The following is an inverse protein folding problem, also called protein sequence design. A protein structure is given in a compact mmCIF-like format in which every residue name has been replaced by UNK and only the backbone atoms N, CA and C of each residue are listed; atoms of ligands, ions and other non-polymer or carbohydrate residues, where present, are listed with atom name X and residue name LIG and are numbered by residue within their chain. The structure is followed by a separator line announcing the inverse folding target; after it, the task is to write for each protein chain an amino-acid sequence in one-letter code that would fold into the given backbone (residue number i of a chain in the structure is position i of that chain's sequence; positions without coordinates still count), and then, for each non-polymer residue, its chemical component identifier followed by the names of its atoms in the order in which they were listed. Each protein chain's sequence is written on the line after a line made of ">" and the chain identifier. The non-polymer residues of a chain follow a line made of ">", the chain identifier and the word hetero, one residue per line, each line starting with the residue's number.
data_IF_722249457786
#
_entry.id   IF_722249457786
#
_cell.length_a   1.000
_cell.length_b   1.000
_cell.length_c   1.000
_cell.angle_alpha   90.00
_cell.angle_beta   90.00
_cell.angle_gamma   90.00
#
_symmetry.space_group_name_H-M   'P 1'
#
loop_
_entity.id
_entity.type
_entity.pdbx_description
1 polymer ?
#
# COMPACT_ATOMS: atom_id res chain seq x y z
N UNK A 1 13.44 4.80 47.64
CA UNK A 1 12.53 5.04 47.55
C UNK A 1 11.41 6.47 47.69
N UNK A 2 12.55 7.54 48.29
CA UNK A 2 11.56 8.37 48.11
C UNK A 2 12.05 9.58 47.08
N UNK A 3 13.70 9.16 46.37
CA UNK A 3 13.95 9.61 45.16
C UNK A 3 13.15 9.09 44.14
N UNK A 4 13.04 7.88 43.97
CA UNK A 4 12.12 7.08 42.77
C UNK A 4 10.40 7.41 43.13
N UNK A 5 9.72 8.02 44.21
CA UNK A 5 8.73 8.74 44.11
C UNK A 5 9.13 10.63 43.70
N UNK A 6 9.76 10.95 43.76
CA UNK A 6 10.28 12.24 43.49
C UNK A 6 10.25 12.90 42.09
N UNK A 7 10.92 11.59 41.57
CA UNK A 7 11.40 11.68 40.07
C UNK A 7 10.19 11.05 39.41
N UNK A 8 9.68 10.00 39.74
CA UNK A 8 8.68 9.85 38.98
C UNK A 8 6.94 10.82 39.12
N UNK A 9 7.12 11.94 40.10
CA UNK A 9 5.92 12.42 40.62
C UNK A 9 6.86 14.10 39.27
N UNK A 10 7.82 14.23 39.48
CA UNK A 10 8.35 15.35 38.35
C UNK A 10 8.08 14.78 37.04
N UNK A 11 8.58 13.76 36.93
CA UNK A 11 7.98 13.18 35.18
C UNK A 11 7.02 13.03 34.81
N UNK A 12 5.86 12.31 35.73
CA UNK A 12 4.48 12.49 35.75
C UNK A 12 4.20 13.85 35.49
N UNK A 13 4.30 14.87 36.13
CA UNK A 13 4.20 16.35 36.49
C UNK A 13 4.43 16.46 34.80
N UNK A 14 5.59 17.11 33.82
CA UNK A 14 6.30 16.86 32.75
C UNK A 14 5.04 16.17 31.76
N UNK A 15 5.15 14.91 31.63
CA UNK A 15 4.18 14.35 30.81
C UNK A 15 2.67 14.98 30.61
N UNK A 16 2.13 15.15 32.11
CA UNK A 16 0.85 15.72 31.88
C UNK A 16 0.66 17.49 31.57
N UNK A 17 1.98 17.99 32.27
CA UNK A 17 1.96 18.95 31.47
C UNK A 17 1.84 19.47 29.85
N UNK A 18 2.72 18.13 29.53
CA UNK A 18 3.10 18.63 27.49
C UNK A 18 1.75 17.84 27.39
N UNK A 19 1.07 17.17 27.82
CA UNK A 19 -0.49 16.45 27.36
C UNK A 19 -1.60 17.50 27.42
N UNK A 20 -1.72 18.23 28.72
CA UNK A 20 -2.45 19.96 28.62
C UNK A 20 -1.82 20.72 27.44
N UNK A 21 -0.49 21.09 27.49
CA UNK A 21 -0.05 21.64 26.16
C UNK A 21 -0.55 21.54 24.91
N UNK A 22 -0.41 19.71 24.43
CA UNK A 22 -1.10 19.25 23.62
C UNK A 22 -2.53 19.64 23.23
N UNK A 23 -3.33 19.39 24.19
CA UNK A 23 -5.07 19.80 24.61
C UNK A 23 -5.02 21.08 24.46
N UNK A 24 -4.50 21.92 24.91
CA UNK A 24 -4.61 23.82 25.24
C UNK A 24 -4.43 24.48 23.17
N UNK A 25 -3.39 23.62 22.49
CA UNK A 25 -2.91 24.00 21.83
C UNK A 25 -3.35 24.71 20.32
N UNK A 26 -4.86 24.31 20.49
CA UNK A 26 -6.00 24.14 18.91
C UNK A 26 -6.91 24.47 18.84
N UNK A 27 -6.84 26.13 18.69
CA UNK A 27 -7.77 26.76 18.04
C UNK A 27 -7.65 26.76 16.39
N UNK A 28 -7.22 25.47 15.68
CA UNK A 28 -6.90 26.17 14.36
C UNK A 28 -8.20 26.74 13.35
N UNK A 29 -9.35 26.69 13.94
CA UNK A 29 -10.37 27.30 13.31
C UNK A 29 -10.49 28.88 13.19
N UNK A 30 -10.05 29.22 14.19
CA UNK A 30 -9.96 30.97 14.01
C UNK A 30 -8.35 30.97 13.28
N UNK A 31 -7.66 29.98 13.21
CA UNK A 31 -6.16 30.73 12.52
C UNK A 31 -6.41 30.42 10.84
N UNK A 32 -7.23 29.45 10.55
CA UNK A 32 -8.18 28.42 9.24
C UNK A 32 -8.63 29.91 8.56
N UNK A 33 -9.65 30.49 9.32
CA UNK A 33 -10.41 31.49 8.99
C UNK A 33 -9.28 32.97 8.50
N UNK A 34 -8.61 33.17 9.41
CA UNK A 34 -7.64 34.30 8.99
C UNK A 34 -6.76 34.53 8.32
N UNK A 35 -5.99 32.77 7.73
CA UNK A 35 -5.42 32.42 6.98
C UNK A 35 -6.58 32.74 5.67
N UNK A 36 -7.53 32.61 5.37
CA UNK A 36 -8.30 32.17 4.29
C UNK A 36 -8.79 33.93 3.87
N UNK A 37 -8.86 34.77 5.12
CA UNK A 37 -8.63 36.00 4.91
C UNK A 37 -7.70 37.07 4.03
N UNK A 38 -6.99 36.40 4.93
CA UNK A 38 -5.18 36.92 3.96
C UNK A 38 -5.51 36.70 2.61
N UNK A 39 -5.28 35.42 2.57
CA UNK A 39 -4.73 34.82 1.15
C UNK A 39 -6.24 34.98 -0.15
N UNK A 40 -6.83 36.05 0.50
CA UNK A 40 -7.76 37.04 -0.36
C UNK A 40 -9.35 35.57 -0.76
N UNK A 41 -9.52 34.79 0.44
CA UNK A 41 -10.57 33.83 0.54
C UNK A 41 -11.88 34.65 1.09
N UNK A 42 -11.84 35.80 0.22
CA UNK A 42 -12.93 36.33 1.48
C UNK A 42 -13.88 37.18 0.02
N UNK A 43 -15.00 37.62 0.27
CA UNK A 43 -15.78 38.73 -0.20
C UNK A 43 -16.01 40.16 0.47
N UNK A 44 -16.16 40.92 -0.14
CA UNK A 44 -16.38 42.20 -0.05
C UNK A 44 -18.08 43.26 -0.42
N UNK A 45 -19.02 42.79 0.69
CA UNK A 45 -20.45 43.24 0.53
C UNK A 45 -20.43 44.43 1.25
N UNK A 46 -20.34 45.96 0.56
CA UNK A 46 -20.07 46.87 0.79
C UNK A 46 -19.07 47.20 1.63
N UNK A 47 -19.46 47.59 3.23
CA UNK A 47 -18.91 47.41 4.12
C UNK A 47 -17.76 47.10 4.95
N UNK A 48 -18.89 45.20 4.82
CA UNK A 48 -18.56 44.35 5.37
C UNK A 48 -17.65 43.77 4.62
N UNK A 49 -16.99 42.69 4.75
CA UNK A 49 -15.61 41.76 4.58
C UNK A 49 -16.33 40.35 5.23
N UNK A 50 -16.74 39.55 4.30
CA UNK A 50 -17.53 38.10 4.73
C UNK A 50 -16.19 37.19 4.55
N UNK A 51 -15.61 36.00 5.53
CA UNK A 51 -14.63 35.34 5.37
C UNK A 51 -15.87 33.96 5.58
N UNK A 52 -15.56 32.96 5.48
CA UNK A 52 -15.81 31.40 5.67
C UNK A 52 -16.26 31.29 7.37
N UNK A 53 -17.61 30.59 7.22
CA UNK A 53 -18.01 30.86 8.52
C UNK A 53 -18.28 29.72 9.47
N UNK A 54 -16.98 29.42 10.63
CA UNK A 54 -17.23 28.04 11.07
C UNK A 54 -18.86 27.88 11.44
N UNK A 55 -19.35 26.79 11.07
CA UNK A 55 -20.46 25.76 11.58
C UNK A 55 -20.05 24.69 12.69
N UNK A 56 -19.22 23.85 12.45
CA UNK A 56 -19.46 22.64 13.05
C UNK A 56 -17.93 22.28 13.16
N UNK A 57 -16.97 21.84 14.52
CA UNK A 57 -16.19 21.19 14.63
C UNK A 57 -16.00 19.72 15.00
N UNK A 58 -15.45 18.96 14.62
CA UNK A 58 -15.50 17.31 15.16
C UNK A 58 -14.11 16.75 15.40
N UNK A 59 -13.27 16.53 16.38
CA UNK A 59 -12.65 15.48 16.55
C UNK A 59 -12.58 13.73 16.47
N UNK A 60 -11.56 13.64 15.62
CA UNK A 60 -11.17 11.94 15.44
C UNK A 60 -10.08 11.88 15.67
N UNK A 61 -9.62 10.42 15.79
CA UNK A 61 -8.53 10.15 16.27
C UNK A 61 -7.45 10.37 15.54
N UNK A 62 -7.51 11.05 13.91
CA UNK A 62 -6.41 11.20 13.27
C UNK A 62 -6.46 12.47 13.27
N UNK A 63 -7.08 13.60 13.71
CA UNK A 63 -7.35 14.82 13.67
C UNK A 63 -8.83 15.51 13.99
N UNK A 64 -8.89 16.84 13.61
CA UNK A 64 -9.98 17.86 13.57
C UNK A 64 -10.63 17.82 12.03
N UNK A 65 -11.83 18.10 12.06
CA UNK A 65 -12.83 18.02 10.97
C UNK A 65 -13.29 19.96 11.25
N UNK A 66 -12.81 20.60 10.18
CA UNK A 66 -14.07 21.65 10.52
C UNK A 66 -14.91 22.17 9.57
N UNK A 67 -16.40 22.37 9.37
CA UNK A 67 -17.12 22.15 8.19
C UNK A 67 -17.43 23.72 8.42
N UNK A 68 -17.11 24.10 7.19
CA UNK A 68 -17.48 25.89 7.55
C UNK A 68 -18.70 26.15 6.10
N UNK A 69 -19.00 27.18 6.50
CA UNK A 69 -20.04 27.75 5.09
C UNK A 69 -18.81 28.85 4.52
N UNK A 70 -19.36 28.48 3.18
CA UNK A 70 -18.56 29.04 1.65
C UNK A 70 -19.47 30.90 1.80
N UNK A 71 -18.99 32.17 1.90
CA UNK A 71 -19.77 33.12 1.63
C UNK A 71 -19.80 33.03 0.15
N UNK A 72 -21.03 33.79 -0.83
CA UNK A 72 -21.48 33.88 -1.60
C UNK A 72 -20.31 34.49 -2.93
N UNK A 73 -19.92 34.03 -3.65
CA UNK A 73 -18.99 34.43 -4.45
C UNK A 73 -17.68 33.87 -4.23
N UNK A 74 -17.54 33.10 -3.55
CA UNK A 74 -16.85 31.59 -3.67
C UNK A 74 -17.18 30.68 -4.01
N UNK A 75 -16.15 29.89 -4.70
CA UNK A 75 -16.72 27.92 -5.20
C UNK A 75 -15.28 27.41 -4.48
N UNK A 76 -15.78 26.04 -4.27
CA UNK A 76 -14.56 25.56 -3.71
C UNK A 76 -13.57 25.25 -4.60
N UNK A 77 -12.86 25.39 -5.56
CA UNK A 77 -11.85 25.36 -6.24
C UNK A 77 -11.25 26.68 -5.98
N UNK A 78 -11.91 27.74 -5.21
CA UNK A 78 -10.91 28.82 -4.98
C UNK A 78 -9.73 28.49 -3.41
N UNK A 79 -10.32 27.71 -3.06
CA UNK A 79 -9.60 26.77 -1.69
C UNK A 79 -8.85 26.02 -1.86
N UNK A 80 -9.08 24.87 -3.43
CA UNK A 80 -8.36 24.10 -3.51
C UNK A 80 -6.91 24.70 -4.16
N UNK A 81 -7.41 25.59 -4.61
CA UNK A 81 -5.97 26.76 -5.67
C UNK A 81 -4.63 27.51 -4.36
N UNK A 82 -5.28 27.58 -3.06
CA UNK A 82 -4.97 28.34 -1.83
C UNK A 82 -4.95 27.20 -0.37
N UNK A 83 -4.74 25.40 -0.98
CA UNK A 83 -4.54 24.84 -0.16
C UNK A 83 -3.11 24.62 0.98
N UNK A 84 -2.05 25.17 0.00
CA UNK A 84 -0.73 25.12 0.57
C UNK A 84 -0.34 26.62 0.97
N UNK A 85 -0.98 27.60 1.08
CA UNK A 85 -1.16 28.71 1.86
C UNK A 85 -1.65 28.51 3.13
N UNK A 86 -2.88 27.26 3.23
CA UNK A 86 -3.41 27.07 4.55
C UNK A 86 -2.55 26.05 5.32
N UNK A 87 -1.73 25.07 4.75
CA UNK A 87 -1.06 24.01 4.93
C UNK A 87 0.40 25.15 5.56
N UNK A 88 0.99 26.06 4.94
CA UNK A 88 1.64 26.66 5.34
C UNK A 88 1.62 27.73 6.53
N UNK A 89 0.31 28.18 6.26
CA UNK A 89 0.02 29.32 7.53
C UNK A 89 -0.48 28.41 9.05
N UNK A 90 -0.97 27.12 9.10
CA UNK A 90 -1.03 26.34 9.94
C UNK A 90 0.39 25.56 10.54
N UNK A 91 1.17 25.17 9.69
CA UNK A 91 2.55 24.76 10.32
C UNK A 91 3.43 25.96 10.51
N UNK A 92 3.33 26.93 10.83
CA UNK A 92 3.64 28.24 11.39
C UNK A 92 4.07 28.05 12.53
N UNK A 93 5.52 27.88 13.21
CA UNK A 93 6.17 27.92 14.32
C UNK A 93 5.26 26.39 15.24
N UNK A 94 4.99 25.67 14.55
CA UNK A 94 4.49 24.43 14.90
C UNK A 94 5.32 23.35 15.24
N UNK A 95 6.51 23.79 16.76
CA UNK A 95 7.18 22.75 17.24
C UNK A 95 6.55 22.41 18.34
N UNK A 96 6.17 20.85 18.43
CA UNK A 96 5.57 20.07 19.49
C UNK A 96 7.26 19.32 19.82
N UNK A 97 7.03 18.98 21.60
CA UNK A 97 8.16 18.72 21.92
C UNK A 97 7.86 17.15 21.95
N UNK A 98 9.06 16.35 21.48
CA UNK A 98 8.93 14.97 20.68
C UNK A 98 10.10 14.22 22.27
N UNK A 99 9.12 13.87 23.21
CA UNK A 99 10.02 13.02 24.33
C UNK A 99 9.05 11.48 24.53
N UNK A 100 9.40 10.83 24.61
CA UNK A 100 8.75 9.34 25.10
C UNK A 100 9.40 9.18 26.74
N UNK A 101 8.58 8.55 27.43
CA UNK A 101 8.74 7.72 28.68
C UNK A 101 9.98 7.30 28.98
N UNK A 102 10.27 6.58 27.86
CA UNK A 102 11.55 5.58 27.47
C UNK A 102 12.60 6.38 27.20
N UNK A 103 12.60 7.82 27.11
CA UNK A 103 13.71 8.75 27.04
C UNK A 103 14.14 8.58 28.89
N UNK A 104 13.52 9.23 29.12
CA UNK A 104 13.51 8.88 30.60
C UNK A 104 13.95 8.30 31.23
N UNK A 105 14.37 6.76 30.85
CA UNK A 105 14.90 5.35 31.47
C UNK A 105 16.44 5.89 31.74
N UNK A 106 16.77 6.26 30.41
CA UNK A 106 18.34 6.55 30.19
C UNK A 106 18.95 8.06 31.09
N UNK A 107 18.33 8.13 31.80
CA UNK A 107 18.96 9.25 32.63
C UNK A 107 19.71 8.59 33.62
N UNK A 108 20.93 8.74 33.55
CA UNK A 108 22.21 8.47 34.42
C UNK A 108 22.01 9.60 35.95
N UNK A 109 21.91 9.17 36.94
CA UNK A 109 22.12 10.22 38.37
C UNK A 109 23.36 10.85 38.66
N UNK A 110 23.97 11.85 38.00
CA UNK A 110 25.20 12.62 38.11
C UNK A 110 24.62 14.09 38.48
N UNK A 111 25.85 14.75 38.55
CA UNK A 111 25.26 16.62 38.54
C UNK A 111 24.82 17.12 38.01
N UNK A 112 24.45 16.21 36.29
CA UNK A 112 24.42 16.97 35.51
C UNK A 112 22.55 16.34 35.72
N UNK A 113 21.92 15.80 35.61
CA UNK A 113 20.94 15.64 35.91
C UNK A 113 20.09 16.24 34.96
N UNK A 114 19.55 17.46 35.95
CA UNK A 114 19.11 18.44 35.01
C UNK A 114 19.01 19.01 33.90
N UNK A 115 20.25 18.92 33.51
CA UNK A 115 20.47 19.39 31.60
C UNK A 115 20.43 17.92 31.18
N UNK A 116 20.87 16.90 32.14
CA UNK A 116 20.19 15.74 30.65
C UNK A 116 18.15 15.89 30.70
N UNK A 117 17.42 15.94 31.66
CA UNK A 117 16.41 16.82 31.66
C UNK A 117 15.61 17.28 30.75
N UNK A 118 16.71 18.79 30.59
CA UNK A 118 16.37 19.49 30.12
C UNK A 118 16.71 19.50 28.67
N UNK A 119 17.80 18.57 28.44
CA UNK A 119 17.83 18.10 27.09
C UNK A 119 16.51 17.35 26.34
N UNK A 120 15.99 16.41 27.06
CA UNK A 120 14.99 15.76 26.41
C UNK A 120 13.81 16.13 26.29
N UNK A 121 13.36 17.34 27.48
CA UNK A 121 12.28 18.26 27.30
C UNK A 121 12.07 19.54 26.44
N UNK A 122 13.45 19.49 26.07
CA UNK A 122 14.17 20.65 24.34
C UNK A 122 14.12 19.92 23.50
N UNK A 123 13.63 18.60 23.19
CA UNK A 123 13.61 17.86 22.19
C UNK A 123 12.44 18.30 21.47
N UNK A 124 12.09 19.34 20.40
CA UNK A 124 11.31 19.52 19.44
C UNK A 124 11.75 19.06 18.28
N UNK A 125 10.27 18.45 17.62
CA UNK A 125 9.80 17.59 16.34
C UNK A 125 8.72 18.47 15.94
N UNK A 126 9.61 19.02 14.81
CA UNK A 126 8.24 19.70 14.01
C UNK A 126 7.54 18.99 13.42
N UNK A 127 6.22 18.49 13.71
CA UNK A 127 4.91 18.17 13.45
C UNK A 127 4.57 19.19 12.22
N UNK A 128 4.44 18.45 11.21
CA UNK A 128 3.40 19.16 9.88
C UNK A 128 2.11 18.77 10.08
N UNK A 129 1.31 19.46 10.03
CA UNK A 129 -0.05 19.42 10.15
C UNK A 129 -0.69 19.65 8.30
N UNK A 130 -1.26 18.42 8.44
CA UNK A 130 -1.48 18.16 6.53
C UNK A 130 -3.19 18.60 6.65
N UNK A 131 -3.36 18.82 5.31
CA UNK A 131 -4.44 19.29 5.27
C UNK A 131 -5.90 18.56 4.08
N UNK A 132 -6.86 18.62 3.77
CA UNK A 132 -7.28 17.51 2.99
C UNK A 132 -8.92 18.52 2.79
N UNK A 133 -8.89 18.95 1.74
CA UNK A 133 -10.27 19.76 1.43
C UNK A 133 -11.42 18.63 0.78
N UNK A 134 -12.37 19.11 1.71
CA UNK A 134 -13.85 18.50 0.56
C UNK A 134 -15.49 19.22 0.71
N UNK A 135 -15.83 19.14 -0.13
CA UNK A 135 -17.15 19.61 -0.32
C UNK A 135 -18.69 19.09 -0.89
N UNK A 136 -19.38 18.97 0.18
CA UNK A 136 -20.66 18.03 0.10
C UNK A 136 -21.51 19.64 0.38
N UNK A 137 -21.98 20.38 0.14
CA UNK A 137 -22.85 21.53 0.57
C UNK A 137 -22.10 22.52 1.83
N UNK A 138 -21.38 21.94 2.16
CA UNK A 138 -20.16 22.45 3.09
C UNK A 138 -18.96 22.59 3.09
N UNK A 139 -17.83 23.54 3.05
CA UNK A 139 -16.45 23.11 2.79
C UNK A 139 -15.55 22.27 3.97
N UNK A 140 -15.32 21.21 4.05
CA UNK A 140 -14.65 20.66 5.53
C UNK A 140 -13.01 20.47 4.87
N UNK A 141 -12.33 21.20 6.25
CA UNK A 141 -11.47 21.33 6.07
C UNK A 141 -11.14 19.99 7.55
N UNK A 142 -9.97 19.19 6.97
CA UNK A 142 -9.66 18.08 8.12
C UNK A 142 -8.58 18.25 8.07
N UNK A 143 -7.70 18.51 9.22
CA UNK A 143 -6.57 19.11 9.66
C UNK A 143 -5.78 17.69 10.48
N UNK A 144 -5.25 16.58 9.85
CA UNK A 144 -4.21 15.76 10.54
C UNK A 144 -3.12 16.09 11.83
N UNK A 145 -3.09 15.79 12.62
CA UNK A 145 -2.60 15.50 13.80
C UNK A 145 -1.37 14.77 13.40
N UNK A 146 -1.89 13.86 12.46
CA UNK A 146 -0.35 13.32 12.22
C UNK A 146 0.02 12.56 10.72
N UNK A 147 0.74 13.05 9.87
CA UNK A 147 0.55 12.42 8.92
C UNK A 147 0.58 10.89 8.66
N UNK A 148 0.94 10.37 7.17
CA UNK A 148 0.95 9.40 6.69
C UNK A 148 2.55 8.59 7.32
N UNK A 149 2.57 7.36 8.15
CA UNK A 149 3.62 6.79 8.47
C UNK A 149 4.16 6.88 7.61
N UNK A 150 5.71 7.06 7.87
CA UNK A 150 7.06 6.21 6.15
C UNK A 150 7.18 4.90 6.22
N UNK A 151 6.70 4.20 7.43
CA UNK A 151 7.06 2.71 7.34
C UNK A 151 6.10 2.08 8.16
N UNK A 152 5.66 1.69 7.74
CA UNK A 152 4.58 0.18 8.36
C UNK A 152 4.84 -0.92 8.35
N UNK A 153 5.39 -1.60 9.62
CA UNK A 153 5.87 -3.20 9.93
C UNK A 153 4.52 -3.75 10.25
N UNK A 154 4.55 -5.48 9.18
CA UNK A 154 3.21 -5.87 9.42
C UNK A 154 2.58 -6.43 10.64
N UNK A 155 1.66 -6.58 11.09
CA UNK A 155 1.54 -7.13 12.40
C UNK A 155 -0.11 -8.16 11.66
N UNK A 156 -0.03 -9.79 12.61
CA UNK A 156 -0.80 -10.30 12.29
C UNK A 156 -2.32 -10.29 12.79
N UNK A 157 -2.53 -9.23 13.69
CA UNK A 157 -3.78 -8.37 13.97
C UNK A 157 -4.51 -7.24 12.39
N UNK A 158 -3.40 -7.43 11.35
CA UNK A 158 -3.73 -6.68 10.40
C UNK A 158 -4.70 -7.85 9.44
N UNK A 159 -4.50 -8.98 9.33
CA UNK A 159 -4.94 -10.00 8.64
C UNK A 159 -6.05 -10.57 9.28
N UNK A 160 -6.29 -10.60 11.01
CA UNK A 160 -7.32 -10.76 11.42
C UNK A 160 -8.53 -9.86 11.42
N UNK A 161 -8.46 -8.59 11.17
CA UNK A 161 -9.38 -7.65 10.87
C UNK A 161 -9.40 -7.31 9.46
N UNK A 162 -9.12 -8.92 8.15
CA UNK A 162 -9.89 -9.22 6.91
C UNK A 162 -10.56 -10.39 6.76
N UNK A 163 -11.93 -9.74 6.54
CA UNK A 163 -12.58 -11.04 6.20
C UNK A 163 -13.02 -11.50 4.75
N UNK A 164 -13.22 -12.91 4.42
CA UNK A 164 -13.32 -13.40 3.07
C UNK A 164 -12.10 -12.66 2.19
N UNK A 165 -11.92 -12.26 1.35
CA UNK A 165 -10.91 -12.02 -0.01
C UNK A 165 -10.51 -10.36 0.62
N UNK A 166 -10.95 -10.25 1.78
CA UNK A 166 -10.22 -8.96 1.80
C UNK A 166 -8.32 -8.89 2.22
N UNK A 167 -7.70 -8.40 1.70
CA UNK A 167 -6.42 -8.24 2.22
C UNK A 167 -6.04 -6.19 2.53
N UNK A 168 -4.66 -6.68 3.46
CA UNK A 168 -4.72 -5.11 3.98
C UNK A 168 -3.25 -4.94 3.40
N UNK A 169 -3.62 -3.83 2.41
CA UNK A 169 -3.19 -2.78 1.76
C UNK A 169 -1.74 -1.87 2.18
N UNK A 170 -2.59 -0.78 3.13
CA UNK A 170 -1.46 -0.32 3.77
C UNK A 170 -2.22 1.00 4.66
N UNK A 171 -1.75 2.08 5.30
CA UNK A 171 -2.26 2.61 5.97
C UNK A 171 -2.41 4.25 5.31
N UNK A 172 -3.43 5.00 5.49
CA UNK A 172 -3.79 6.05 4.81
C UNK A 172 -3.75 6.71 6.56
N UNK A 173 -3.85 8.12 6.24
CA UNK A 173 -3.99 9.21 7.35
C UNK A 173 -5.45 9.45 8.34
N UNK A 174 -6.45 8.24 7.83
CA UNK A 174 -7.52 7.73 8.58
C UNK A 174 -7.48 6.22 9.30
N UNK A 175 -6.62 5.39 8.44
CA UNK A 175 -6.12 4.43 9.23
C UNK A 175 -5.69 3.58 8.28
N UNK A 176 -5.87 2.05 8.88
CA UNK A 176 -5.99 0.28 7.58
C UNK A 176 -6.51 0.60 6.41
N UNK A 177 -6.29 0.71 5.06
CA UNK A 177 -6.60 0.82 3.84
C UNK A 177 -6.45 -1.49 3.77
N UNK A 178 -8.03 -1.90 3.42
CA UNK A 178 -7.96 -3.01 3.04
C UNK A 178 -8.47 -3.38 1.62
N UNK A 179 -8.17 -4.10 0.65
CA UNK A 179 -8.87 -4.37 -0.70
C UNK A 179 -9.44 -5.83 -0.71
N UNK A 180 -11.27 -5.62 -1.29
CA UNK A 180 -11.44 -6.98 -1.28
C UNK A 180 -11.59 -7.52 -2.75
N UNK A 181 -11.04 -8.34 -3.28
CA UNK A 181 -11.31 -9.35 -4.41
C UNK A 181 -12.20 -9.69 -4.52
N UNK A 182 -13.16 -9.77 -3.80
CA UNK A 182 -14.95 -10.00 -4.08
C UNK A 182 -15.93 -9.02 -4.28
N UNK A 183 -14.69 -7.68 -4.10
CA UNK A 183 -15.50 -6.51 -4.61
C UNK A 183 -15.29 -5.92 -5.99
N UNK A 184 -13.59 -5.64 -5.95
CA UNK A 184 -13.24 -5.51 -6.84
C UNK A 184 -12.02 -6.61 -7.09
N UNK A 185 -12.05 -7.69 -8.11
CA UNK A 185 -11.64 -8.62 -8.88
C UNK A 185 -10.69 -8.43 -8.89
N UNK A 186 -9.88 -7.03 -9.80
CA UNK A 186 -8.35 -7.15 -10.18
C UNK A 186 -7.97 -6.22 -10.00
N UNK A 187 -6.12 -6.10 -9.99
CA UNK A 187 -5.61 -5.50 -9.34
C UNK A 187 -4.41 -5.21 -10.22
N UNK A 188 -4.19 -3.79 -10.23
CA UNK A 188 -2.85 -3.29 -10.86
C UNK A 188 -1.95 -2.92 -9.79
N UNK A 189 -0.85 -3.24 -10.20
CA UNK A 189 0.15 -3.22 -9.03
C UNK A 189 1.50 -2.34 -10.08
N UNK A 190 1.85 -0.75 -10.02
CA UNK A 190 2.95 -0.56 -10.29
C UNK A 190 3.79 0.30 -9.62
N UNK A 191 5.13 0.40 -10.27
CA UNK A 191 5.92 1.26 -9.52
C UNK A 191 7.87 0.98 -10.00
N UNK A 192 8.50 2.19 -9.90
CA UNK A 192 10.07 1.65 -9.71
C UNK A 192 10.13 0.36 -8.97
N UNK A 193 11.44 -0.12 -9.46
CA UNK A 193 12.17 -0.96 -8.95
C UNK A 193 12.44 -0.67 -7.32
N UNK A 194 12.39 -1.47 -6.63
CA UNK A 194 12.61 -0.59 -4.95
C UNK A 194 11.51 -0.05 -4.16
N UNK A 195 10.86 0.43 -4.86
CA UNK A 195 9.44 0.89 -4.05
C UNK A 195 8.43 0.28 -3.39
N UNK A 196 8.14 -0.80 -3.61
CA UNK A 196 7.43 -1.96 -2.96
C UNK A 196 6.64 -2.85 -3.24
N UNK A 197 6.51 -2.56 -4.71
CA UNK A 197 5.56 -3.81 -5.46
C UNK A 197 5.80 -4.80 -5.62
N UNK A 198 6.67 -5.88 -5.72
CA UNK A 198 7.08 -7.19 -4.84
C UNK A 198 6.93 -7.54 -3.68
N UNK A 199 6.62 -6.27 -2.85
CA UNK A 199 6.62 -6.61 -1.45
C UNK A 199 4.67 -6.49 -0.91
N UNK A 200 4.08 -5.87 -1.75
CA UNK A 200 2.81 -5.34 -2.10
C UNK A 200 2.07 -7.43 -2.47
N UNK A 201 3.15 -7.59 -3.14
CA UNK A 201 2.27 -9.07 -3.73
C UNK A 201 2.81 -9.76 -2.87
N UNK A 202 4.00 -9.97 -2.31
CA UNK A 202 3.88 -11.04 -1.31
C UNK A 202 2.97 -10.89 -0.29
N UNK A 203 2.65 -9.28 0.25
CA UNK A 203 1.77 -9.19 1.16
C UNK A 203 0.29 -9.79 1.19
N UNK A 204 -0.30 -10.10 -0.24
CA UNK A 204 -1.47 -10.32 -0.65
C UNK A 204 -1.09 -11.35 -0.67
N UNK A 205 -0.41 -12.66 -0.93
CA UNK A 205 -0.22 -13.96 -1.38
C UNK A 205 0.07 -14.13 -0.27
N UNK A 206 0.14 -13.48 1.14
CA UNK A 206 0.21 -14.42 2.38
C UNK A 206 -0.83 -14.25 3.08
N UNK A 207 -1.37 -13.03 3.11
CA UNK A 207 -2.79 -12.63 3.77
C UNK A 207 -3.51 -13.59 3.01
N UNK A 208 -3.98 -14.09 1.76
CA UNK A 208 -4.98 -15.12 0.67
C UNK A 208 -4.45 -16.21 1.13
N UNK A 209 -3.70 -16.46 1.26
CA UNK A 209 -3.15 -18.23 2.07
C UNK A 209 -3.42 -18.24 3.23
N UNK A 210 -3.26 -17.00 4.73
CA UNK A 210 -3.71 -16.99 5.66
C UNK A 210 -5.18 -17.46 5.67
N UNK A 211 -5.61 -16.36 4.92
CA UNK A 211 -7.13 -16.53 5.46
C UNK A 211 -8.52 -17.26 4.87
N UNK A 212 -7.49 -17.61 3.76
CA UNK A 212 -8.45 -19.01 2.50
C UNK A 212 -7.60 -20.04 1.78
N UNK A 213 -6.86 -20.56 2.91
CA UNK A 213 -6.00 -21.60 2.33
C UNK A 213 -7.03 -22.64 1.81
N UNK A 214 -8.12 -22.95 1.79
CA UNK A 214 -8.39 -24.25 1.18
C UNK A 214 -9.32 -23.59 0.09
N UNK A 215 -9.77 -22.33 -0.01
CA UNK A 215 -10.62 -21.93 -1.07
C UNK A 215 -9.62 -20.98 -2.30
N UNK A 216 -8.40 -20.80 -1.91
CA UNK A 216 -7.51 -20.29 -2.90
C UNK A 216 -6.83 -20.90 -3.73
N UNK A 217 -6.41 -21.03 -5.02
CA UNK A 217 -5.53 -21.36 -6.03
C UNK A 217 -4.86 -20.26 -6.80
N UNK A 218 -3.66 -20.95 -6.66
CA UNK A 218 -2.59 -19.55 -7.35
C UNK A 218 -1.56 -20.25 -8.57
N UNK A 219 -2.05 -19.02 -9.46
CA UNK A 219 -0.87 -19.07 -10.84
C UNK A 219 -0.05 -18.25 -10.63
N UNK A 220 1.11 -18.26 -10.66
CA UNK A 220 2.25 -17.42 -10.63
C UNK A 220 3.12 -17.46 -11.68
N UNK A 221 3.06 -16.19 -12.59
CA UNK A 221 3.89 -16.14 -13.38
C UNK A 221 5.00 -14.84 -13.18
N UNK A 222 6.05 -15.40 -13.22
CA UNK A 222 7.78 -14.31 -13.24
C UNK A 222 8.68 -15.43 -13.68
N UNK A 223 8.68 -14.32 -15.17
CA UNK A 223 9.69 -14.77 -16.73
C UNK A 223 10.98 -14.78 -15.99
N UNK A 224 11.31 -14.14 -15.12
CA UNK A 224 12.90 -13.86 -14.37
C UNK A 224 13.18 -15.27 -13.40
N UNK A 225 12.94 -16.33 -14.07
CA UNK A 225 13.30 -17.77 -13.39
C UNK A 225 12.51 -18.02 -11.90
N UNK A 226 10.94 -17.12 -12.08
CA UNK A 226 10.60 -16.85 -10.65
C UNK A 226 10.58 -17.22 -9.43
N UNK A 227 12.35 -16.54 -9.63
CA UNK A 227 13.12 -15.81 -8.38
C UNK A 227 11.90 -15.49 -7.21
N UNK A 228 10.93 -14.25 -7.57
CA UNK A 228 9.89 -13.19 -7.13
C UNK A 228 8.85 -14.91 -6.10
N UNK A 229 8.81 -15.36 -6.41
CA UNK A 229 7.75 -16.26 -5.96
C UNK A 229 7.81 -17.72 -5.38
N UNK A 230 9.52 -18.18 -5.70
CA UNK A 230 10.05 -19.16 -5.40
C UNK A 230 9.78 -19.54 -3.71
N UNK A 231 9.68 -18.84 -2.76
CA UNK A 231 9.38 -18.68 -1.86
C UNK A 231 8.00 -19.82 -1.15
N UNK A 232 7.01 -19.46 -2.51
CA UNK A 232 5.59 -20.15 -2.38
C UNK A 232 5.55 -21.45 -3.22
N UNK A 233 6.88 -21.80 -3.78
CA UNK A 233 6.71 -23.22 -4.30
C UNK A 233 5.87 -24.34 -3.97
N UNK A 234 6.01 -24.43 -2.79
CA UNK A 234 5.86 -25.68 -1.96
C UNK A 234 4.38 -25.63 -0.81
N UNK A 235 3.72 -24.59 -1.22
CA UNK A 235 2.55 -24.40 -0.70
C UNK A 235 1.10 -25.32 -1.72
N UNK A 236 0.60 -25.65 -0.82
CA UNK A 236 -0.65 -26.76 -1.40
C UNK A 236 -1.86 -25.50 -2.57
N UNK A 237 -1.41 -24.50 -2.18
CA UNK A 237 -2.48 -23.82 -2.59
C UNK A 237 -2.04 -23.31 -4.63
N UNK A 238 -0.37 -23.62 -4.29
CA UNK A 238 0.08 -23.31 -5.84
C UNK A 238 0.37 -24.26 -6.87
N UNK A 239 -0.61 -24.15 -7.80
CA UNK A 239 -1.17 -24.92 -8.88
C UNK A 239 0.25 -24.72 -9.63
N UNK A 240 0.66 -23.58 -10.27
CA UNK A 240 1.43 -23.41 -11.17
C UNK A 240 2.85 -22.25 -10.56
N UNK A 241 3.81 -22.51 -11.19
CA UNK A 241 4.75 -21.08 -10.96
C UNK A 241 5.22 -21.08 -12.52
N UNK A 242 5.59 -20.05 -13.17
CA UNK A 242 5.72 -20.30 -14.95
C UNK A 242 6.92 -19.38 -14.77
N UNK A 243 8.18 -19.78 -15.19
CA UNK A 243 9.38 -18.96 -14.80
C UNK A 243 9.95 -18.52 -16.28
N UNK A 244 9.44 -19.21 -17.37
CA UNK A 244 10.10 -18.85 -18.76
C UNK A 244 8.47 -18.83 -19.15
N UNK A 245 8.41 -18.15 -21.22
CA UNK A 245 7.55 -17.66 -21.40
C UNK A 245 6.55 -19.52 -21.87
N UNK A 246 7.28 -20.27 -22.58
CA UNK A 246 6.51 -21.42 -22.29
C UNK A 246 5.46 -21.86 -21.95
N UNK A 247 6.20 -21.45 -20.10
CA UNK A 247 5.45 -22.45 -19.32
C UNK A 247 4.07 -21.27 -18.73
N UNK A 248 4.48 -20.15 -19.29
CA UNK A 248 3.36 -19.02 -19.30
C UNK A 248 2.51 -19.15 -19.99
N UNK A 249 2.58 -19.48 -21.32
CA UNK A 249 1.30 -19.91 -22.27
C UNK A 249 0.92 -21.18 -22.14
N UNK A 250 1.83 -22.01 -21.04
CA UNK A 250 1.06 -23.55 -20.57
C UNK A 250 -0.10 -23.17 -19.86
N UNK A 251 0.57 -22.34 -18.36
CA UNK A 251 -0.11 -22.24 -17.33
C UNK A 251 -1.32 -21.54 -18.14
N UNK A 252 -1.64 -19.80 -19.08
CA UNK A 252 -2.54 -19.74 -19.10
C UNK A 252 -3.26 -20.22 -20.17
N UNK A 253 -2.63 -20.93 -20.86
CA UNK A 253 -3.87 -21.90 -21.82
C UNK A 253 -4.98 -22.69 -20.73
N UNK A 254 -4.19 -23.65 -19.86
CA UNK A 254 -4.85 -24.43 -18.62
C UNK A 254 -6.33 -23.25 -17.58
N UNK A 255 -5.33 -22.13 -18.04
CA UNK A 255 -6.51 -21.11 -16.90
C UNK A 255 -7.59 -20.42 -18.17
N UNK A 256 -7.47 -20.43 -18.96
CA UNK A 256 -8.42 -19.94 -20.07
C UNK A 256 -9.22 -21.39 -20.16
N UNK A 257 -9.03 -22.70 -20.09
CA UNK A 257 -9.80 -23.99 -20.65
C UNK A 257 -10.73 -23.46 -18.97
N UNK A 258 -10.00 -23.53 -18.10
CA UNK A 258 -10.92 -23.41 -16.75
C UNK A 258 -11.74 -22.11 -16.49
N UNK A 259 -11.36 -21.24 -17.06
CA UNK A 259 -12.29 -19.63 -17.40
C UNK A 259 -13.71 -20.06 -18.40
N UNK A 260 -13.56 -20.80 -19.56
CA UNK A 260 -14.36 -21.43 -20.10
C UNK A 260 -15.48 -22.00 -19.60
N UNK A 261 -14.45 -23.57 -18.87
CA UNK A 261 -15.71 -24.50 -18.35
C UNK A 261 -16.33 -24.01 -17.49
N UNK A 262 -15.91 -23.08 -16.51
CA UNK A 262 -16.38 -22.35 -15.30
C UNK A 262 -17.25 -21.53 -15.96
N UNK A 263 -17.20 -20.61 -17.13
CA UNK A 263 -18.45 -19.47 -17.56
C UNK A 263 -19.50 -20.36 -18.00
N UNK A 264 -19.03 -21.34 -18.71
CA UNK A 264 -20.31 -22.70 -19.10
C UNK A 264 -20.95 -23.44 -18.40
N UNK A 265 -20.47 -23.22 -17.13
CA UNK A 265 -21.39 -23.73 -16.06
C UNK A 265 -22.34 -23.10 -15.28
N UNK A 266 -21.89 -22.13 -15.01
CA UNK A 266 -22.17 -20.57 -14.83
C UNK A 266 -23.84 -20.36 -15.79
N UNK A 267 -23.43 -20.52 -16.91
CA UNK A 267 -24.38 -20.32 -18.19
C UNK A 267 -25.53 -21.67 -18.25
N UNK A 268 -25.05 -22.95 -18.41
CA UNK A 268 -25.99 -24.06 -18.01
C UNK A 268 -27.00 -23.70 -16.54
N UNK A 269 -26.41 -23.66 -15.73
CA UNK A 269 -26.76 -23.28 -14.26
C UNK A 269 -27.79 -22.43 -14.14
N UNK A 270 -27.63 -21.19 -14.73
CA UNK A 270 -28.36 -19.81 -15.03
C UNK A 270 -27.83 -19.16 -13.76
N UNK A 271 -26.47 -19.02 -13.14
CA UNK A 271 -26.25 -18.39 -12.60
C UNK A 271 -25.34 -17.17 -13.06
N UNK A 272 -25.24 -16.05 -12.05
CA UNK A 272 -24.56 -14.53 -12.70
C UNK A 272 -23.45 -14.91 -12.57
N UNK A 273 -23.04 -15.52 -11.40
CA UNK A 273 -22.05 -15.64 -10.60
C UNK A 273 -21.56 -17.06 -9.73
N UNK A 274 -19.96 -16.91 -9.44
CA UNK A 274 -19.95 -18.54 -8.66
C UNK A 274 -20.36 -17.83 -7.71
N UNK A 275 -20.35 -16.92 -6.74
CA UNK A 275 -21.08 -16.83 -5.41
C UNK A 275 -22.65 -17.00 -5.55
N UNK A 276 -23.27 -16.58 -6.34
CA UNK A 276 -24.88 -17.52 -6.77
C UNK A 276 -24.63 -18.63 -6.47
N UNK A 277 -23.72 -19.61 -7.21
CA UNK A 277 -23.32 -20.90 -7.56
C UNK A 277 -23.01 -21.08 -6.01
N UNK A 278 -22.81 -20.37 -4.96
CA UNK A 278 -21.94 -21.12 -4.13
C UNK A 278 -20.67 -21.77 -3.67
N UNK A 279 -19.85 -21.75 -5.07
CA UNK A 279 -18.12 -21.83 -5.47
C UNK A 279 -17.55 -21.19 -4.28
N UNK A 280 -16.40 -21.84 -3.11
CA UNK A 280 -16.26 -20.85 -2.84
C UNK A 280 -14.42 -20.72 -3.42
N UNK A 281 -14.36 -21.32 -4.63
CA UNK A 281 -12.80 -21.19 -4.79
C UNK A 281 -12.81 -20.38 -5.88
N UNK A 282 -11.07 -19.55 -5.39
CA UNK A 282 -11.11 -18.26 -7.04
C UNK A 282 -9.44 -18.68 -6.92
N UNK A 283 -9.48 -18.43 -8.20
CA UNK A 283 -8.26 -18.76 -9.15
C UNK A 283 -7.82 -17.12 -9.42
N UNK A 284 -6.41 -17.29 -8.33
CA UNK A 284 -5.51 -16.17 -8.66
C UNK A 284 -4.67 -16.13 -9.70
N UNK A 285 -4.18 -15.45 -10.57
CA UNK A 285 -3.49 -15.08 -11.22
C UNK A 285 -2.71 -13.87 -11.21
N UNK A 286 -1.72 -13.99 -10.67
CA UNK A 286 -0.21 -13.34 -10.12
C UNK A 286 0.52 -13.00 -11.46
N UNK A 287 0.62 -11.71 -11.98
CA UNK A 287 1.80 -11.29 -12.65
C UNK A 287 3.01 -10.77 -12.02
N UNK A 288 4.00 -10.88 -12.15
CA UNK A 288 5.05 -9.81 -11.11
C UNK A 288 5.67 -9.22 -12.22
N UNK A 289 6.06 -9.81 -13.84
CA UNK A 289 6.07 -8.05 -14.75
C UNK A 289 5.32 -8.44 -16.16
N UNK A 290 4.87 -7.74 -16.16
CA UNK A 290 3.61 -7.41 -17.22
C UNK A 290 4.41 -6.82 -18.51
N UNK A 291 5.54 -6.26 -18.41
CA UNK A 291 6.45 -5.93 -19.83
C UNK A 291 7.39 -7.44 -20.07
N UNK A 292 7.64 -8.23 -19.26
CA UNK A 292 8.09 -9.38 -19.77
C UNK A 292 7.19 -10.41 -21.00
N UNK A 293 5.84 -10.08 -20.58
CA UNK A 293 4.74 -10.96 -21.19
C UNK A 293 4.60 -10.22 -22.28
N UNK A 294 5.01 -8.61 -22.52
CA UNK A 294 4.59 -8.05 -23.74
C UNK A 294 4.86 -8.40 -24.68
N UNK A 295 5.73 -8.80 -25.31
CA UNK A 295 6.09 -9.42 -26.56
C UNK A 295 5.27 -10.80 -27.13
N UNK A 296 4.85 -11.34 -26.01
CA UNK A 296 4.09 -12.82 -26.22
C UNK A 296 2.44 -12.25 -26.63
N UNK A 297 2.07 -12.18 -27.59
CA UNK A 297 0.60 -11.89 -27.70
C UNK A 297 -0.52 -12.80 -27.32
N UNK A 298 -0.09 -13.72 -28.04
CA UNK A 298 -1.51 -14.95 -26.98
C UNK A 298 -1.41 -15.08 -25.82
N UNK A 299 -0.75 -14.87 -24.89
CA UNK A 299 -0.29 -14.65 -23.85
C UNK A 299 -1.47 -13.76 -23.26
N UNK A 300 -1.22 -12.25 -23.90
CA UNK A 300 -1.65 -11.29 -23.63
C UNK A 300 -2.95 -11.34 -23.87
N UNK A 301 -3.52 -11.90 -25.10
CA UNK A 301 -4.85 -11.87 -25.21
C UNK A 301 -5.62 -12.81 -24.44
N UNK A 302 -4.79 -13.91 -23.69
CA UNK A 302 -5.23 -14.73 -22.62
C UNK A 302 -5.86 -14.00 -21.62
N UNK A 303 -4.84 -13.31 -21.03
CA UNK A 303 -4.77 -11.92 -19.55
C UNK A 303 -6.27 -10.91 -19.87
N UNK A 304 -6.08 -10.64 -20.85
CA UNK A 304 -7.06 -9.39 -21.60
C UNK A 304 -8.68 -10.15 -21.10
N UNK A 305 -8.40 -11.32 -21.87
CA UNK A 305 -9.85 -12.34 -21.27
C UNK A 305 -9.52 -12.89 -20.13
N UNK A 306 -8.90 -12.86 -19.71
CA UNK A 306 -9.15 -13.50 -17.79
C UNK A 306 -9.75 -11.74 -16.97
N UNK A 307 -9.08 -10.67 -17.66
CA UNK A 307 -9.77 -9.23 -16.94
C UNK A 307 -10.85 -8.69 -17.31
N UNK A 308 -11.59 -9.30 -18.32
CA UNK A 308 -13.37 -9.17 -19.07
C UNK A 308 -13.85 -10.19 -18.47
N UNK A 309 -13.62 -11.74 -18.81
CA UNK A 309 -14.58 -12.55 -18.32
C UNK A 309 -14.45 -12.99 -16.79
N UNK A 310 -13.32 -13.19 -16.43
CA UNK A 310 -13.17 -13.17 -15.49
C UNK A 310 -13.98 -13.82 -13.54
N UNK A 311 -14.14 -12.35 -14.18
CA UNK A 311 -15.16 -11.95 -12.37
C UNK A 311 -16.08 -12.51 -12.19
N UNK A 312 -16.75 -13.18 -12.82
CA UNK A 312 -17.95 -13.83 -12.85
C UNK A 312 -17.57 -15.50 -12.15
N UNK A 313 -16.22 -15.91 -13.16
CA UNK A 313 -15.92 -16.97 -12.91
C UNK A 313 -14.84 -17.62 -11.37
N UNK A 314 -14.77 -16.33 -11.23
CA UNK A 314 -13.86 -16.35 -9.47
C UNK A 314 -12.42 -16.56 -9.89
N UNK A 315 -12.46 -15.67 -11.14
CA UNK A 315 -10.82 -15.44 -11.32
C UNK A 315 -10.61 -14.30 -10.58
N UNK A 316 -9.39 -13.68 -10.39
CA UNK A 316 -8.96 -12.79 -9.77
C UNK A 316 -7.51 -12.44 -10.37
N UNK A 317 -7.36 -11.21 -11.16
CA UNK A 317 -5.95 -10.92 -11.85
C UNK A 317 -4.92 -9.97 -11.03
N UNK A 318 -3.74 -10.01 -10.59
CA UNK A 318 -2.87 -9.17 -10.51
C UNK A 318 -1.82 -8.63 -11.05
N UNK A 319 -1.75 -7.79 -12.17
CA UNK A 319 -1.15 -7.59 -12.75
C UNK A 319 -0.04 -6.51 -12.94
N UNK A 320 1.27 -7.10 -12.32
CA UNK A 320 2.19 -5.95 -12.02
C UNK A 320 3.06 -5.51 -13.32
N UNK A 321 4.02 -4.30 -13.15
CA UNK A 321 4.84 -3.92 -13.59
C UNK A 321 5.77 -2.50 -13.35
N UNK A 322 7.33 -2.66 -13.98
CA UNK A 322 7.82 -1.20 -13.09
C UNK A 322 7.65 -0.32 -14.22
N UNK A 323 7.65 -1.17 -15.39
CA UNK A 323 7.40 -0.08 -16.63
C UNK A 323 6.15 -0.03 -17.48
N UNK A 324 5.28 0.72 -17.23
CA UNK A 324 4.22 0.80 -17.69
C UNK A 324 3.95 1.24 -19.00
N UNK A 325 4.46 0.85 -20.08
CA UNK A 325 3.95 1.22 -21.89
C UNK A 325 3.14 0.56 -21.68
N UNK A 326 2.07 1.56 -23.38
CA UNK A 326 0.43 0.88 -23.73
C UNK A 326 1.18 -1.17 -24.07
N UNK A 327 1.99 -1.20 -24.71
CA UNK A 327 2.09 -2.41 -24.41
C UNK A 327 2.15 -3.45 -24.11
N UNK A 328 2.74 -3.08 -22.60
CA UNK A 328 2.85 -3.86 -21.30
C UNK A 328 1.10 -4.13 -20.74
N UNK A 329 0.64 -3.09 -21.14
CA UNK A 329 -0.50 -2.28 -20.32
C UNK A 329 -1.60 -1.97 -21.50
N UNK A 330 -2.06 -2.87 -21.84
CA UNK A 330 -3.41 -2.75 -23.28
C UNK A 330 -4.39 -2.11 -22.06
N UNK A 331 -5.09 -1.00 -23.23
CA UNK A 331 -6.24 -0.05 -22.76
C UNK A 331 -7.64 -0.98 -22.29
N UNK A 332 -7.80 -2.38 -23.11
CA UNK A 332 -8.61 -3.27 -22.64
C UNK A 332 -8.54 -3.94 -21.30
N UNK A 333 -7.34 -4.16 -20.76
CA UNK A 333 -7.23 -4.29 -19.75
C UNK A 333 -7.29 -3.87 -18.76
N UNK A 334 -6.63 -2.52 -19.00
CA UNK A 334 -6.65 -1.56 -17.75
C UNK A 334 -8.69 -0.68 -17.50
N UNK A 335 -9.19 -1.04 -18.79
CA UNK A 335 -10.94 -0.51 -18.31
C UNK A 335 -11.32 -1.80 -17.36
N UNK A 336 -10.95 -2.92 -17.71
CA UNK A 336 -11.57 -4.36 -16.91
C UNK A 336 -11.40 -4.23 -15.47
N UNK A 337 -10.19 -3.37 -15.09
CA UNK A 337 -9.38 -3.34 -13.94
C UNK A 337 -9.74 -2.20 -12.87
N UNK A 338 -10.35 -2.34 -11.80
CA UNK A 338 -10.63 -1.06 -10.57
C UNK A 338 -9.71 -0.74 -10.06
N UNK A 339 -9.41 -1.57 -9.66
CA UNK A 339 -8.37 -1.22 -8.18
C UNK A 339 -7.18 -1.59 -9.24
N UNK A 340 -6.41 -0.36 -8.39
CA UNK A 340 -4.77 0.25 -8.37
C UNK A 340 -3.98 0.29 -7.12
N UNK A 341 -2.61 -0.01 -7.61
CA UNK A 341 -1.60 0.54 -6.27
C UNK A 341 -0.37 1.08 -7.05
N UNK A 342 -0.09 2.16 -7.14
CA UNK A 342 1.10 2.91 -7.80
C UNK A 342 1.92 3.48 -7.17
N UNK A 343 2.86 2.97 -7.04
CA UNK A 343 4.12 3.66 -6.30
C UNK A 343 4.40 4.65 -7.51
N UNK A 344 6.00 5.37 -6.55
CA UNK A 344 6.29 6.32 -7.00
C UNK A 344 7.07 5.88 -8.55
N UNK A 345 6.28 6.93 -9.56
CA UNK A 345 6.83 5.99 -10.82
C UNK A 345 7.97 7.70 -11.74
N UNK A 346 9.00 7.46 -12.82
CA UNK A 346 9.57 8.62 -13.16
C UNK A 346 9.17 9.72 -13.82
N UNK A 347 8.10 8.88 -14.15
CA UNK A 347 7.55 9.85 -15.05
C UNK A 347 5.76 9.81 -15.28
N UNK A 348 5.17 11.68 -14.97
CA UNK A 348 3.82 11.62 -15.68
C UNK A 348 3.36 11.08 -16.48
N UNK A 349 3.94 10.29 -18.05
CA UNK A 349 3.50 9.70 -18.63
C UNK A 349 2.28 7.94 -18.03
N UNK A 350 4.12 7.47 -17.08
CA UNK A 350 3.98 6.22 -16.84
C UNK A 350 2.63 6.38 -15.90
N UNK A 351 2.80 7.62 -15.17
CA UNK A 351 1.40 7.63 -14.12
C UNK A 351 0.36 7.24 -14.60
N UNK A 352 0.02 8.10 -15.96
CA UNK A 352 -1.70 7.98 -16.91
C UNK A 352 -1.72 7.07 -17.43
N UNK A 353 -0.57 6.20 -17.59
CA UNK A 353 -0.69 4.77 -18.18
C UNK A 353 -1.45 3.91 -16.99
N UNK A 354 -1.42 3.86 -15.84
CA UNK A 354 -2.05 3.42 -14.53
C UNK A 354 -3.15 3.76 -13.84
N UNK A 355 -2.90 5.04 -13.63
CA UNK A 355 -4.02 5.73 -13.14
C UNK A 355 -4.67 6.57 -13.81
N UNK A 356 -4.68 6.40 -15.18
CA UNK A 356 -5.68 7.10 -16.05
C UNK A 356 -5.10 8.70 -16.08
N UNK A 357 -4.70 9.08 -14.85
CA UNK A 357 -3.70 10.63 -15.04
C UNK A 357 -2.21 10.76 -13.87
N UNK A 358 -1.96 12.10 -14.10
CA UNK A 358 -0.85 12.01 -13.21
C UNK A 358 -0.82 11.51 -11.85
N UNK A 359 -0.11 12.30 -11.11
CA UNK A 359 0.35 12.09 -9.80
C UNK A 359 1.16 10.85 -8.82
N UNK A 360 1.63 10.00 -9.90
CA UNK A 360 2.59 8.97 -8.73
C UNK A 360 3.96 9.22 -9.02
N UNK A 361 4.62 10.02 -10.41
CA UNK A 361 5.82 10.39 -9.96
C UNK A 361 5.79 11.42 -8.98
N UNK A 362 5.34 12.45 -8.83
CA UNK A 362 5.11 13.79 -7.55
C UNK A 362 5.24 12.84 -6.32
N UNK A 363 5.10 11.42 -6.26
CA UNK A 363 4.89 10.90 -5.04
C UNK A 363 6.52 10.81 -3.82
N UNK A 364 6.56 11.12 -2.49
CA UNK A 364 8.03 11.59 -1.67
C UNK A 364 8.78 10.28 -1.90
N UNK A 365 9.88 10.71 -2.35
CA UNK A 365 10.77 9.21 -2.24
C UNK A 365 10.82 8.34 -1.23
N UNK A 366 9.39 7.55 -0.76
CA UNK A 366 9.94 6.50 0.46
C UNK A 366 9.12 5.64 0.04
N UNK A 367 9.98 4.35 0.14
CA UNK A 367 9.85 2.63 0.03
C UNK A 367 8.28 2.69 0.67
N UNK A 368 7.39 2.20 -0.11
CA UNK A 368 6.21 1.43 0.14
C UNK A 368 4.84 2.97 0.23
N UNK A 369 5.94 3.95 0.21
CA UNK A 369 4.66 5.52 -0.56
C UNK A 369 3.64 4.90 -1.85
N UNK A 370 2.73 4.62 -2.33
CA UNK A 370 1.72 4.44 -3.21
C UNK A 370 0.46 5.24 -3.52
N UNK A 371 -0.43 5.50 -4.30
CA UNK A 371 -1.50 5.68 -4.42
C UNK A 371 -2.26 4.54 -4.97
N UNK A 372 -3.28 4.50 -3.45
CA UNK A 372 -4.63 3.45 -4.22
C UNK A 372 -5.36 3.80 -4.45
N UNK A 373 -6.05 3.59 -5.68
CA UNK A 373 -6.77 4.23 -6.33
C UNK A 373 -8.22 2.85 -6.58
N UNK A 374 -9.73 3.20 -6.18
CA UNK A 374 -10.37 2.31 -6.71
C UNK A 374 -11.30 3.55 -7.34
N UNK A 375 -12.54 3.87 -6.52
CA UNK A 375 -13.14 4.99 -6.69
C UNK A 375 -12.63 6.17 -6.54
N UNK A 376 -11.84 5.91 -5.43
CA UNK A 376 -11.51 7.35 -4.84
C UNK A 376 -9.66 6.84 -5.35
N UNK A 377 -9.05 8.18 -5.15
CA UNK A 377 -7.62 8.13 -5.02
C UNK A 377 -7.05 7.94 -3.55
N UNK A 378 -6.61 7.38 -3.29
CA UNK A 378 -5.79 7.61 -1.60
C UNK A 378 -4.17 7.33 -1.48
N UNK A 379 -3.29 7.90 -0.84
CA UNK A 379 -2.01 8.48 -0.84
C UNK A 379 -2.20 7.07 0.26
N UNK A 380 -1.13 5.68 0.29
CA UNK A 380 -1.11 5.12 1.59
C UNK A 380 0.07 4.69 1.65
N UNK A 381 0.82 4.37 3.08
CA UNK A 381 1.93 3.36 2.94
C UNK A 381 1.48 2.54 2.88
N UNK A 382 2.23 1.51 2.42
CA UNK A 382 1.94 -0.08 2.31
C UNK A 382 2.73 -0.78 3.31
N UNK A 383 1.82 -1.57 3.79
CA UNK A 383 2.95 -2.65 4.81
C UNK A 383 3.84 -3.44 4.25
N UNK A 384 4.81 -3.71 5.13
CA UNK A 384 5.91 -4.36 4.89
C UNK A 384 5.84 -5.40 5.70
N UNK A 385 6.29 -6.76 5.05
CA UNK A 385 6.06 -7.68 5.73
C UNK A 385 7.59 -8.48 5.30
N UNK A 386 8.04 -8.83 6.21
CA UNK A 386 9.52 -9.13 5.74
C UNK A 386 9.68 -10.84 6.10
N UNK A 387 10.58 -11.21 4.93
CA UNK A 387 10.49 -12.88 5.20
C UNK A 387 10.34 -14.02 5.92
N UNK A 388 10.70 -13.61 7.18
CA UNK A 388 10.56 -15.05 8.24
C UNK A 388 9.13 -14.53 8.78
N UNK A 389 8.40 -13.20 8.93
CA UNK A 389 7.34 -13.20 8.79
C UNK A 389 6.57 -14.46 7.79
N UNK A 390 6.68 -14.23 6.72
CA UNK A 390 5.79 -14.78 5.54
C UNK A 390 6.30 -16.18 5.72
N UNK A 391 7.45 -16.65 6.19
CA UNK A 391 7.80 -17.71 6.42
C UNK A 391 7.13 -18.94 7.24
N UNK A 392 6.58 -18.16 8.72
CA UNK A 392 6.08 -18.71 9.46
C UNK A 392 4.48 -18.61 9.61
N UNK A 393 3.80 -17.61 8.50
CA UNK A 393 2.44 -17.47 8.35
C UNK A 393 2.33 -19.12 7.46
N UNK A 394 3.33 -19.30 5.96
CA UNK A 394 3.17 -19.89 5.28
C UNK A 394 3.50 -21.45 5.65
N UNK A 395 4.20 -21.47 6.41
CA UNK A 395 4.28 -23.04 6.95
C UNK A 395 3.38 -24.28 7.40
N UNK A 396 2.68 -23.92 7.96
CA UNK A 396 1.23 -24.55 8.04
C UNK A 396 0.59 -25.11 6.81
N UNK A 397 0.74 -24.54 5.56
CA UNK A 397 0.66 -24.61 4.35
C UNK A 397 1.31 -25.38 3.47
N UNK A 398 2.54 -25.63 3.81
CA UNK A 398 4.06 -26.25 2.93
C UNK A 398 3.37 -27.93 2.78
N UNK A 399 3.44 -28.32 1.58
CA UNK A 399 3.17 -29.46 0.80
C UNK A 399 4.82 -30.31 1.44
N UNK A 400 5.03 -31.29 2.37
CA UNK A 400 6.21 -31.45 2.88
C UNK A 400 6.79 -32.78 2.46
N UNK A 401 5.98 -33.48 1.92
CA UNK A 401 6.45 -34.47 0.59
C UNK A 401 6.99 -34.10 -0.44
N UNK A 402 6.17 -33.33 -1.29
CA UNK A 402 6.61 -32.12 -2.65
C UNK A 402 8.44 -31.71 -2.16
N UNK A 403 7.82 -31.08 -0.96
CA UNK A 403 9.46 -30.23 -0.80
C UNK A 403 10.83 -31.57 -0.44
N UNK A 404 10.41 -32.58 0.51
CA UNK A 404 11.40 -33.81 0.83
C UNK A 404 11.94 -34.12 -0.61
N UNK A 405 10.70 -34.97 -1.54
CA UNK A 405 11.11 -34.88 -2.95
C UNK A 405 12.03 -34.25 -3.44
N UNK A 406 11.86 -32.57 -3.62
CA UNK A 406 12.72 -31.62 -4.27
C UNK A 406 14.05 -31.68 -3.56
N UNK A 407 14.18 -31.45 -2.57
CA UNK A 407 15.35 -31.68 -1.64
C UNK A 407 16.49 -32.62 -1.87
N UNK A 408 15.66 -34.16 -1.71
CA UNK A 408 16.50 -35.36 -1.87
C UNK A 408 17.16 -35.20 -3.79
N UNK A 409 16.59 -34.67 -4.63
CA UNK A 409 16.46 -34.79 -6.03
C UNK A 409 17.67 -33.68 -6.22
N UNK A 410 17.83 -33.28 -5.36
CA UNK A 410 18.86 -31.70 -5.46
C UNK A 410 20.11 -32.44 -4.84
N UNK A 411 20.21 -33.19 -4.10
CA UNK A 411 21.15 -33.91 -3.34
C UNK A 411 22.07 -34.96 -4.16
N UNK A 412 20.75 -35.53 -4.65
CA UNK A 412 21.48 -36.83 -5.69
C UNK A 412 21.78 -36.16 -7.15
N UNK A 413 21.83 -34.94 -7.52
CA UNK A 413 22.12 -34.02 -8.52
C UNK A 413 24.00 -33.32 -7.70
N UNK A 414 23.79 -33.31 -6.84
CA UNK A 414 25.24 -32.61 -6.23
C UNK A 414 26.25 -33.67 -5.68
N UNK A 415 25.80 -34.95 -5.71
CA UNK A 415 26.43 -36.51 -5.35
C UNK A 415 27.11 -36.84 -6.39
N UNK A 416 27.08 -36.23 -7.74
CA UNK A 416 27.82 -37.27 -8.75
C UNK A 416 29.31 -36.34 -8.81
N UNK A 417 30.40 -36.85 -8.11
CA UNK A 417 31.85 -36.30 -8.32
C UNK A 417 32.61 -36.85 -9.66
N UNK A 418 32.14 -36.67 -11.00
CA UNK A 418 33.12 -36.68 -12.07
C UNK A 418 32.65 -35.84 -13.13
N UNK A 419 33.46 -34.93 -13.28
CA UNK A 419 33.77 -33.86 -14.21
C UNK A 419 34.93 -32.83 -13.64
N UNK A 420 36.39 -33.99 -13.97
CA UNK A 420 37.51 -33.65 -14.30
C UNK A 420 37.71 -31.95 -15.61
N UNK A 421 37.10 -30.80 -15.51
CA UNK A 421 37.45 -30.04 -16.35
C UNK A 421 38.89 -29.71 -16.29
N UNK A 422 39.87 -30.12 -16.98
CA UNK A 422 41.14 -29.87 -17.18
C UNK A 422 40.77 -28.68 -18.17
N UNK A 423 41.40 -27.48 -17.82
CA UNK A 423 41.37 -26.45 -18.77
C UNK A 423 43.20 -26.69 -19.32
N UNK A 424 43.31 -27.20 -20.75
CA UNK A 424 43.86 -27.19 -21.37
C UNK A 424 44.44 -26.05 -22.17
N UNK A 425 45.40 -24.46 -21.30
CA UNK A 425 45.63 -23.65 -21.42
C UNK A 425 47.11 -23.63 -23.02
N UNK A 426 46.16 -23.34 -24.68
CA UNK A 426 46.86 -23.81 -25.30
C UNK A 426 47.49 -21.92 -25.82
N UNK A 427 48.98 -21.97 -25.43
CA UNK A 427 50.05 -21.32 -25.78
C UNK A 427 50.06 -21.18 -27.36
N UNK A 428 49.26 -20.11 -27.65
CA UNK A 428 49.21 -19.29 -29.45
C UNK A 428 50.93 -18.46 -29.11
N UNK A 429 51.88 -19.03 -29.75
CA UNK A 429 53.27 -18.23 -29.75
C UNK A 429 52.72 -17.88 -30.78
N UNK A 430 52.79 -16.52 -30.55
CA UNK A 430 53.45 -15.07 -31.55
C UNK A 430 54.26 -15.27 -32.60
N UNK A 431 54.47 -15.64 -33.75
CA UNK A 431 55.77 -15.46 -34.82
C UNK A 431 55.45 -14.25 -35.43
#
# INVERSE_FOLDING_TARGET
>A
MIFELVSSAAVGGVVFLSKMHQKGATNDASKIQRICANCGLKVKEGKETRTIQLLRKTRNDWGVEYAYRIPLGLSFSDFEQKIQHLEDGLNHKSKVYDFKLQDFKSLRLRKDILKQIQNIINKKKLVRKEIELSYDGLLKIRVYEKGIPDFVKFKEDMIKQCRGWEVPIGYTRDGLIKHDFDQLSHMISAGMTDMGKSNVLKLIITSLVRNQSENIKLFLVDLKGGLSFNRYRFLNQVESIAKNPEEALETLRELQDKLNARNEYLLEKGYEDIKEAGDPVRYFVIVDEAADIAPYQECQDIIVDIGRRGRAAGFRLIYATQYPTNSAMPSQLRQNIGARVCFRLQTEAGSRAVLDEGGAESLPNIKGRAIYQTNEKKVVQTVYIDNKQIDNIIKPHINIKARKEYENAKVSNEGSPNGKYTLELEETRLS
#
